data_IF_950237982448
#
_entry.id   IF_950237982448
#
_cell.length_a   1.000
_cell.length_b   1.000
_cell.length_c   1.000
_cell.angle_alpha   90.00
_cell.angle_beta   90.00
_cell.angle_gamma   90.00
#
_symmetry.space_group_name_H-M   'P 1'
#
loop_
_entity.id
_entity.type
_entity.pdbx_description
1 polymer ?
#
# COMPACT_ATOMS: atom_id res chain seq x y z
N UNK A 1 21.96 12.24 14.15
CA UNK A 1 22.12 12.05 13.03
C UNK A 1 22.66 12.10 12.05
N UNK A 2 23.31 11.14 11.21
CA UNK A 2 24.44 11.38 10.08
C UNK A 2 23.82 11.65 9.19
N UNK A 3 24.43 12.50 7.84
CA UNK A 3 24.10 13.10 6.79
C UNK A 3 23.56 11.40 5.80
N UNK A 4 24.13 10.19 5.74
CA UNK A 4 23.96 9.15 4.91
C UNK A 4 22.49 8.53 5.48
N UNK A 5 22.10 8.71 6.81
CA UNK A 5 20.83 8.36 6.80
C UNK A 5 19.76 9.31 6.89
N UNK A 6 20.12 10.09 6.74
CA UNK A 6 19.25 11.39 6.47
C UNK A 6 18.74 11.38 4.90
N UNK A 7 19.72 11.91 4.01
CA UNK A 7 19.85 11.05 2.52
C UNK A 7 19.00 10.27 2.44
N UNK A 8 18.78 8.81 2.88
CA UNK A 8 18.03 7.59 2.96
C UNK A 8 16.58 7.76 3.30
N UNK A 9 16.61 8.85 4.11
CA UNK A 9 15.29 9.30 4.42
C UNK A 9 14.67 10.09 3.43
N UNK A 10 15.31 11.36 3.02
CA UNK A 10 14.54 12.19 2.48
C UNK A 10 13.44 12.12 1.65
N UNK A 11 13.07 10.91 0.81
CA UNK A 11 11.52 10.58 0.40
C UNK A 11 10.48 10.52 0.74
N UNK A 12 10.97 9.56 1.68
CA UNK A 12 10.07 9.56 2.95
C UNK A 12 9.47 10.85 3.97
N UNK A 13 10.34 11.59 4.04
CA UNK A 13 9.92 13.14 4.85
C UNK A 13 9.57 13.70 4.03
N UNK A 14 9.82 13.96 2.70
CA UNK A 14 8.96 15.33 1.74
C UNK A 14 7.51 14.33 1.25
N UNK A 15 7.26 13.31 1.33
CA UNK A 15 6.09 12.18 1.45
C UNK A 15 5.47 12.47 2.71
N UNK A 16 5.95 12.94 3.48
CA UNK A 16 5.41 12.47 5.28
C UNK A 16 4.84 11.24 5.62
N UNK A 17 5.83 10.50 4.98
CA UNK A 17 5.53 8.89 5.82
C UNK A 17 6.53 8.60 6.71
N UNK A 18 6.75 9.60 7.42
CA UNK A 18 8.03 9.26 8.65
C UNK A 18 7.02 9.58 9.89
N UNK A 19 7.37 8.83 11.05
CA UNK A 19 6.49 9.48 12.21
C UNK A 19 6.77 10.80 12.95
N UNK A 20 6.48 11.38 13.62
CA UNK A 20 6.34 12.44 14.44
C UNK A 20 8.17 12.78 14.94
N UNK A 21 8.46 11.65 15.98
CA UNK A 21 10.11 12.03 16.37
C UNK A 21 11.47 11.75 15.46
N UNK A 22 11.00 11.28 14.49
CA UNK A 22 11.74 10.72 12.80
C UNK A 22 11.98 11.76 11.97
N UNK A 23 10.79 12.44 11.37
CA UNK A 23 10.05 13.87 10.78
C UNK A 23 11.15 14.88 11.49
N UNK A 24 11.16 14.67 13.17
CA UNK A 24 11.79 16.07 13.80
C UNK A 24 13.37 16.09 13.69
N UNK A 25 13.73 14.57 13.65
CA UNK A 25 15.49 14.40 13.55
C UNK A 25 15.79 15.09 12.72
N UNK A 26 15.04 14.30 11.31
CA UNK A 26 15.39 14.85 9.88
C UNK A 26 15.64 16.19 9.58
N UNK A 27 14.31 17.28 10.01
CA UNK A 27 14.36 18.49 10.35
C UNK A 27 15.43 19.62 11.02
N UNK A 28 15.82 18.92 11.99
CA UNK A 28 16.91 19.84 13.16
C UNK A 28 17.84 19.26 12.42
N UNK A 29 18.55 18.27 11.69
CA UNK A 29 19.65 18.19 10.52
C UNK A 29 19.57 18.91 9.20
N UNK A 30 18.82 19.08 8.37
CA UNK A 30 18.04 20.05 7.44
C UNK A 30 18.66 21.62 7.88
N UNK A 31 18.12 22.03 9.22
CA UNK A 31 18.39 23.03 9.60
C UNK A 31 20.21 23.74 9.51
N UNK A 32 21.02 22.18 9.83
CA UNK A 32 22.24 22.44 10.43
C UNK A 32 23.00 22.28 9.08
N UNK A 33 22.30 21.15 8.02
CA UNK A 33 23.88 20.73 7.15
C UNK A 33 23.30 21.33 5.70
N UNK A 34 24.00 22.31 4.96
CA UNK A 34 24.02 22.57 3.68
C UNK A 34 23.93 21.31 2.89
N UNK A 35 24.72 20.55 2.80
CA UNK A 35 24.69 19.27 1.86
C UNK A 35 23.74 18.51 2.08
N UNK A 36 22.87 18.49 3.25
CA UNK A 36 21.81 17.64 3.02
C UNK A 36 20.27 18.20 2.71
N UNK A 37 20.18 19.74 3.03
CA UNK A 37 19.13 20.73 2.21
C UNK A 37 19.36 20.72 0.84
N UNK A 38 20.56 20.84 0.36
CA UNK A 38 20.81 20.92 -1.22
C UNK A 38 20.22 19.81 -1.64
N UNK A 39 20.31 18.30 -1.10
CA UNK A 39 19.34 17.65 -1.58
C UNK A 39 18.24 17.22 -1.69
N UNK A 40 17.87 17.40 -0.36
CA UNK A 40 16.58 17.61 -0.36
C UNK A 40 15.91 18.88 -1.12
N UNK A 41 16.41 19.83 -1.52
CA UNK A 41 16.18 20.72 -2.80
C UNK A 41 16.03 20.42 -3.91
N UNK A 42 17.28 19.76 -4.33
CA UNK A 42 16.79 18.80 -5.41
C UNK A 42 16.06 17.80 -5.71
N UNK A 43 15.56 16.95 -4.88
CA UNK A 43 14.45 15.83 -4.72
C UNK A 43 12.87 17.00 -4.81
N UNK A 44 13.02 18.02 -4.22
CA UNK A 44 11.58 18.95 -4.20
C UNK A 44 11.09 19.30 -5.55
N UNK A 45 12.32 19.72 -6.44
CA UNK A 45 12.50 20.23 -7.44
C UNK A 45 12.22 19.16 -8.86
N UNK A 46 12.45 17.99 -8.70
CA UNK A 46 12.06 16.85 -9.27
C UNK A 46 10.63 16.41 -9.51
N UNK A 47 10.05 16.83 -7.63
CA UNK A 47 8.74 16.35 -7.75
C UNK A 47 7.85 17.82 -8.47
N UNK A 48 8.17 18.88 -8.46
CA UNK A 48 7.84 20.36 -8.54
C UNK A 48 7.40 19.85 -10.05
N UNK A 49 8.36 19.61 -10.87
CA UNK A 49 8.49 19.32 -12.29
C UNK A 49 7.35 18.19 -12.20
N UNK A 50 7.21 17.19 -12.11
CA UNK A 50 6.04 16.34 -12.20
C UNK A 50 4.71 16.75 -11.93
N UNK A 51 4.53 17.49 -10.84
CA UNK A 51 3.16 18.51 -11.05
C UNK A 51 2.91 19.16 -11.74
N UNK A 52 3.53 19.97 -12.25
CA UNK A 52 3.26 20.63 -13.70
C UNK A 52 3.01 19.45 -14.52
N UNK A 53 3.18 18.26 -15.04
CA UNK A 53 2.65 17.30 -15.76
C UNK A 53 0.56 17.53 -15.77
N UNK A 54 0.27 17.73 -17.02
CA UNK A 54 -0.75 17.55 -17.07
C UNK A 54 -1.90 16.53 -16.49
N UNK A 55 -3.01 16.88 -15.76
CA UNK A 55 -3.53 15.80 -15.33
C UNK A 55 -4.44 15.57 -16.09
N UNK A 56 -4.24 14.11 -16.24
CA UNK A 56 -4.88 12.78 -17.48
C UNK A 56 -5.88 12.38 -16.50
N UNK A 57 -6.69 13.06 -17.55
CA UNK A 57 -8.16 12.24 -17.00
C UNK A 57 -8.49 10.74 -17.19
N UNK A 58 -8.79 9.57 -15.88
CA UNK A 58 -8.32 8.60 -16.15
C UNK A 58 -9.62 8.11 -17.18
N UNK A 59 -9.21 7.48 -18.15
CA UNK A 59 -10.49 7.06 -19.27
C UNK A 59 -10.74 5.71 -19.04
N UNK A 60 -12.42 5.55 -18.76
CA UNK A 60 -13.20 4.64 -18.48
C UNK A 60 -13.35 4.24 -17.68
N UNK A 61 -14.79 3.70 -17.08
CA UNK A 61 -14.69 2.79 -15.25
C UNK A 61 -14.04 3.74 -14.28
N UNK A 62 -13.59 4.72 -14.78
CA UNK A 62 -13.88 5.44 -13.26
C UNK A 62 -14.50 6.03 -12.04
N UNK A 63 -15.61 6.48 -12.59
CA UNK A 63 -17.05 6.52 -12.35
C UNK A 63 -17.61 5.10 -11.46
N UNK A 64 -17.37 3.61 -12.27
CA UNK A 64 -17.54 2.67 -11.79
C UNK A 64 -16.61 2.57 -10.17
N UNK A 65 -15.56 2.75 -10.94
CA UNK A 65 -14.35 2.50 -9.54
C UNK A 65 -14.96 3.36 -8.21
N UNK A 66 -14.85 4.72 -8.49
CA UNK A 66 -15.39 5.45 -7.30
C UNK A 66 -16.60 4.83 -6.74
N UNK A 67 -17.67 4.68 -7.57
CA UNK A 67 -19.17 4.02 -6.75
C UNK A 67 -18.98 2.80 -6.37
N UNK A 68 -17.89 1.53 -6.52
CA UNK A 68 -17.71 0.71 -5.99
C UNK A 68 -17.12 1.30 -4.43
N UNK A 69 -15.79 1.98 -4.83
CA UNK A 69 -15.48 2.35 -3.58
C UNK A 69 -15.78 3.04 -2.27
N UNK A 70 -16.80 3.82 -2.50
CA UNK A 70 -17.95 4.42 -1.60
C UNK A 70 -18.74 3.35 -1.28
N UNK A 71 -19.32 2.88 -2.19
CA UNK A 71 -20.19 1.88 -1.27
C UNK A 71 -19.57 0.93 -0.63
N UNK A 72 -18.33 0.91 -1.05
CA UNK A 72 -17.90 -0.25 0.31
C UNK A 72 -17.11 0.40 1.72
N UNK A 73 -17.07 1.59 1.29
CA UNK A 73 -17.33 2.48 2.77
C UNK A 73 -18.41 2.62 3.18
N UNK A 74 -19.73 2.72 3.12
CA UNK A 74 -20.58 2.81 3.40
C UNK A 74 -21.06 1.08 4.19
N UNK A 75 -21.03 0.40 3.37
CA UNK A 75 -20.88 -1.24 3.55
C UNK A 75 -20.79 -1.61 5.46
N UNK A 76 -19.48 -0.72 5.31
CA UNK A 76 -18.47 -0.64 6.61
C UNK A 76 -18.99 -0.49 7.55
N UNK A 77 -19.63 0.98 7.69
CA UNK A 77 -20.24 1.43 8.67
C UNK A 77 -21.53 1.08 9.05
N UNK A 78 -22.13 0.20 8.13
CA UNK A 78 -23.24 -0.55 8.65
C UNK A 78 -23.33 -1.16 9.64
N UNK A 79 -23.64 -0.60 10.97
CA UNK A 79 -23.84 -1.27 12.39
C UNK A 79 -25.07 -1.98 12.06
N UNK A 80 -24.61 -3.15 12.00
CA UNK A 80 -25.48 -4.75 12.08
C UNK A 80 -26.59 -4.55 13.26
N UNK A 81 -27.77 -4.64 13.30
CA UNK A 81 -28.86 -3.58 13.92
C UNK A 81 -29.10 -5.07 14.70
N UNK A 82 -28.61 -4.81 16.00
CA UNK A 82 -28.87 -5.84 16.90
C UNK A 82 -29.72 -5.53 17.45
N UNK A 83 -30.90 -6.50 17.91
CA UNK A 83 -32.26 -6.64 18.08
C UNK A 83 -31.86 -6.80 20.16
N UNK A 84 -32.23 -5.68 20.31
CA UNK A 84 -32.43 -6.28 22.46
C UNK A 84 -33.83 -6.73 22.35
N UNK A 85 -33.08 -8.11 22.76
CA UNK A 85 -33.42 -8.99 23.62
C UNK A 85 -34.01 -8.71 25.00
N UNK A 86 -34.70 -8.84 25.61
CA UNK A 86 -34.90 -8.80 26.94
C UNK A 86 -34.41 -10.05 27.84
N UNK A 87 -33.30 -10.12 27.94
CA UNK A 87 -32.24 -11.47 28.45
C UNK A 87 -32.15 -10.80 29.79
N UNK A 88 -32.69 -11.56 30.80
CA UNK A 88 -32.62 -11.46 32.46
C UNK A 88 -30.87 -11.64 32.67
N UNK A 89 -30.33 -11.02 33.59
CA UNK A 89 -29.18 -11.32 34.17
C UNK A 89 -28.23 -12.45 34.05
N UNK A 90 -29.44 -13.45 34.46
CA UNK A 90 -28.47 -14.56 34.86
C UNK A 90 -28.26 -15.45 33.99
N UNK A 91 -29.06 -15.35 32.52
CA UNK A 91 -28.95 -15.83 31.05
C UNK A 91 -28.03 -15.34 30.84
N UNK A 92 -27.84 -14.67 30.00
CA UNK A 92 -26.55 -13.56 29.83
C UNK A 92 -25.54 -13.74 30.29
N UNK A 93 -25.29 -14.22 31.97
CA UNK A 93 -24.09 -14.72 31.92
C UNK A 93 -23.76 -16.17 32.01
N UNK A 94 -25.26 -17.09 32.11
CA UNK A 94 -24.94 -18.48 31.08
C UNK A 94 -24.27 -18.41 29.27
N UNK A 95 -24.63 -17.35 28.63
CA UNK A 95 -24.36 -17.03 27.59
C UNK A 95 -22.67 -17.02 27.27
N UNK A 96 -22.42 -15.81 27.84
CA UNK A 96 -21.40 -15.21 27.92
C UNK A 96 -20.30 -16.62 28.39
N UNK A 97 -20.71 -17.62 29.48
CA UNK A 97 -19.78 -18.90 30.04
C UNK A 97 -19.84 -19.75 28.81
N UNK A 98 -20.93 -20.00 28.50
CA UNK A 98 -21.09 -21.59 26.84
C UNK A 98 -20.21 -20.58 26.05
N UNK A 99 -20.47 -19.18 25.59
CA UNK A 99 -19.92 -19.01 24.37
C UNK A 99 -17.95 -19.25 24.86
N UNK A 100 -17.72 -18.75 25.61
CA UNK A 100 -16.19 -18.93 26.00
C UNK A 100 -15.96 -20.20 26.25
N UNK A 101 -16.46 -21.24 26.86
CA UNK A 101 -16.56 -22.72 26.88
C UNK A 101 -15.88 -23.49 25.55
N UNK A 102 -17.42 -23.02 24.65
CA UNK A 102 -17.17 -23.73 23.30
C UNK A 102 -16.58 -23.24 22.59
N UNK A 103 -15.83 -21.25 22.41
CA UNK A 103 -15.03 -21.34 21.54
C UNK A 103 -13.50 -21.76 21.94
N UNK A 104 -13.14 -21.98 23.18
CA UNK A 104 -11.95 -22.88 24.03
C UNK A 104 -12.18 -24.56 23.53
N UNK A 105 -13.14 -24.80 23.44
CA UNK A 105 -13.53 -26.47 23.40
C UNK A 105 -13.04 -26.61 21.74
N UNK A 106 -13.75 -25.65 20.79
CA UNK A 106 -13.10 -25.61 19.55
C UNK A 106 -11.71 -25.40 19.22
N UNK A 107 -11.50 -24.40 20.06
CA UNK A 107 -9.75 -24.34 19.37
C UNK A 107 -8.88 -24.80 20.25
N UNK A 108 -9.09 -26.07 20.93
CA UNK A 108 -8.36 -27.23 21.95
C UNK A 108 -9.03 -28.78 20.51
N UNK A 109 -10.25 -28.81 20.60
CA UNK A 109 -10.41 -30.44 19.51
C UNK A 109 -10.01 -29.72 18.27
N UNK A 110 -10.27 -28.75 17.36
CA UNK A 110 -9.87 -28.43 15.99
C UNK A 110 -8.29 -28.25 15.81
N UNK A 111 -7.70 -29.38 15.33
CA UNK A 111 -5.80 -30.05 14.73
C UNK A 111 -6.36 -28.81 13.78
N UNK A 112 -4.74 -27.98 14.19
CA UNK A 112 -4.60 -26.46 12.81
C UNK A 112 -5.08 -27.22 11.37
N UNK A 113 -6.20 -26.78 11.19
CA UNK A 113 -6.40 -26.44 9.72
C UNK A 113 -5.30 -25.83 8.82
N UNK A 114 -4.65 -27.18 8.23
CA UNK A 114 -3.12 -26.68 7.02
C UNK A 114 -3.56 -25.11 6.27
N UNK A 115 -3.47 -24.44 6.92
CA UNK A 115 -2.86 -23.06 6.49
C UNK A 115 -1.58 -23.20 5.12
N UNK A 116 -2.25 -23.62 3.75
CA UNK A 116 -1.32 -23.93 2.94
C UNK A 116 -0.20 -22.90 3.09
N UNK A 117 1.09 -23.12 3.61
CA UNK A 117 2.25 -22.03 3.59
C UNK A 117 2.37 -22.19 2.34
N UNK A 118 2.49 -22.81 1.65
CA UNK A 118 2.66 -22.96 -0.21
C UNK A 118 2.01 -21.78 -1.06
N UNK A 119 3.31 -20.48 -1.27
CA UNK A 119 3.00 -19.60 -1.85
C UNK A 119 1.94 -19.99 -3.06
N UNK A 120 0.79 -19.51 -3.28
CA UNK A 120 0.08 -19.71 -4.60
C UNK A 120 0.58 -19.81 -5.99
N UNK A 121 0.22 -20.69 -6.40
CA UNK A 121 0.98 -20.71 -7.74
C UNK A 121 0.70 -19.88 -8.74
N UNK A 122 1.86 -18.95 -9.62
CA UNK A 122 1.46 -18.14 -10.21
C UNK A 122 -0.11 -18.12 -10.99
N UNK A 123 -0.65 -19.07 -11.68
CA UNK A 123 -1.81 -19.46 -12.60
C UNK A 123 -2.86 -19.32 -10.97
N UNK A 124 -2.54 -19.28 -9.70
CA UNK A 124 -3.85 -19.34 -8.59
C UNK A 124 -4.47 -17.90 -8.38
N UNK A 125 -3.04 -16.60 -8.83
CA UNK A 125 -2.98 -15.56 -8.71
C UNK A 125 -3.84 -14.89 -9.68
N UNK A 126 -3.53 -15.11 -10.96
CA UNK A 126 -3.65 -14.77 -12.18
C UNK A 126 -5.60 -15.15 -12.49
N UNK A 127 -5.84 -16.15 -12.43
CA UNK A 127 -7.36 -16.46 -11.46
C UNK A 127 -8.28 -15.23 -10.60
N UNK A 128 -7.19 -15.65 -10.04
CA UNK A 128 -8.06 -14.76 -8.69
C UNK A 128 -8.34 -13.71 -8.42
N UNK A 129 -7.75 -12.79 -10.00
CA UNK A 129 -7.50 -11.45 -9.97
C UNK A 129 -8.42 -10.87 -11.37
N UNK A 130 -8.84 -12.00 -11.80
CA UNK A 130 -9.76 -12.34 -13.12
C UNK A 130 -8.72 -11.36 -14.61
N UNK A 131 -7.58 -11.79 -14.21
CA UNK A 131 -6.69 -11.20 -15.29
C UNK A 131 -6.91 -11.64 -16.30
N UNK A 132 -7.09 -11.45 -18.10
CA UNK A 132 -6.98 -12.10 -18.52
C UNK A 132 -5.19 -12.43 -19.16
N UNK A 133 -4.86 -13.50 -19.94
CA UNK A 133 -3.24 -13.28 -20.04
C UNK A 133 -2.88 -12.55 -21.14
N UNK A 134 -4.39 -12.24 -21.87
CA UNK A 134 -3.48 -10.88 -22.58
C UNK A 134 -2.53 -9.33 -21.98
N UNK A 135 -3.56 -9.37 -21.04
CA UNK A 135 -3.37 -8.15 -19.96
C UNK A 135 -2.00 -8.39 -19.48
N UNK A 136 -1.78 -8.82 -18.62
CA UNK A 136 0.03 -9.60 -18.56
C UNK A 136 0.96 -9.28 -19.40
N UNK A 137 0.44 -9.86 -20.58
CA UNK A 137 1.59 -9.90 -21.68
C UNK A 137 1.70 -8.18 -21.94
N UNK A 138 0.37 -7.34 -22.08
CA UNK A 138 0.47 -5.96 -22.60
C UNK A 138 1.19 -5.52 -21.77
N UNK A 139 1.05 -5.79 -20.57
CA UNK A 139 1.76 -4.61 -19.28
C UNK A 139 3.06 -4.92 -19.78
N UNK A 140 3.79 -6.14 -19.80
CA UNK A 140 4.92 -6.57 -19.77
C UNK A 140 5.90 -5.99 -21.04
N UNK A 141 5.18 -5.75 -22.10
CA UNK A 141 5.68 -5.22 -23.51
C UNK A 141 5.68 -3.26 -23.28
N UNK A 142 4.85 -3.20 -22.64
CA UNK A 142 5.09 -1.51 -22.56
C UNK A 142 5.85 -0.67 -21.68
N UNK A 143 6.60 -2.06 -20.23
CA UNK A 143 7.65 -1.64 -19.90
C UNK A 143 8.93 -2.03 -20.21
N UNK A 144 9.27 -3.08 -21.32
CA UNK A 144 10.31 -3.30 -22.10
C UNK A 144 10.47 -2.47 -22.98
N UNK A 145 9.63 -1.88 -23.98
CA UNK A 145 9.62 -0.27 -24.77
C UNK A 145 10.10 0.88 -23.76
N UNK A 146 9.13 0.99 -22.92
CA UNK A 146 10.24 2.26 -22.04
C UNK A 146 11.25 2.21 -21.68
N UNK A 147 12.18 1.41 -21.57
CA UNK A 147 13.75 1.06 -21.15
C UNK A 147 14.88 0.62 -22.52
N UNK A 148 14.51 1.19 -23.50
CA UNK A 148 14.69 1.19 -25.08
C UNK A 148 15.85 2.22 -25.72
N UNK A 149 15.45 2.93 -24.49
CA UNK A 149 16.04 4.83 -25.32
C UNK A 149 17.62 5.46 -24.60
N UNK A 150 18.20 4.25 -24.33
CA UNK A 150 19.75 4.81 -23.46
C UNK A 150 20.90 3.91 -24.45
N UNK A 151 21.10 4.19 -25.71
CA UNK A 151 22.38 3.86 -26.18
C UNK A 151 23.17 5.50 -26.44
N UNK A 152 23.94 5.93 -25.92
CA UNK A 152 24.82 6.76 -26.08
C UNK A 152 25.92 6.51 -27.06
N UNK A 153 25.36 7.83 -28.19
CA UNK A 153 26.57 7.79 -29.44
C UNK A 153 27.96 7.72 -29.14
N UNK A 154 28.77 7.10 -28.75
CA UNK A 154 29.66 6.90 -28.82
C UNK A 154 30.92 7.67 -30.05
N UNK A 155 31.10 9.32 -29.86
CA UNK A 155 32.22 9.53 -30.96
C UNK A 155 33.73 8.83 -30.70
N UNK A 156 33.58 8.22 -31.84
CA UNK A 156 35.38 7.90 -31.98
C UNK A 156 35.83 8.85 -32.99
N UNK A 157 36.04 9.75 -32.33
CA UNK A 157 37.32 10.45 -33.08
C UNK A 157 38.55 9.63 -32.39
N UNK A 158 39.46 9.35 -33.81
CA UNK A 158 40.57 8.47 -33.83
C UNK A 158 41.16 8.03 -34.98
N UNK A 159 41.34 9.11 -36.46
CA UNK A 159 42.53 9.07 -37.09
C UNK A 159 42.94 10.24 -38.10
#
# INVERSE_FOLDING_TARGET
>A
MRCFKVRALLSKYLDSELGEDLSAEVGKHLAKCFACRAAEAKLRRALDLLREWPETEPQFGYDALLARVNQKHVARERSVPMPKLPVPRWAAAIMAATSIAVGVALGIILPESNVPTSLPSEQQVVNAMDLHPYDVVEASLTYSLADGDQRPIEKRELQ
#
